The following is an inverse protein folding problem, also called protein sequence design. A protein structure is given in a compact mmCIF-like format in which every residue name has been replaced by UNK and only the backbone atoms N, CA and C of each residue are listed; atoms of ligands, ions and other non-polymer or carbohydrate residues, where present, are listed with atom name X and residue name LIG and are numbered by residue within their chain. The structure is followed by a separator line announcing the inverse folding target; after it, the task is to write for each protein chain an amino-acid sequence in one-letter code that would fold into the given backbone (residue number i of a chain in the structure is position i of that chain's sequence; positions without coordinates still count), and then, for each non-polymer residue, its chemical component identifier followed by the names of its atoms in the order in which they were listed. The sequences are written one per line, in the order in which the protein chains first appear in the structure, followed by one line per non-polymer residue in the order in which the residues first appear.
data_IF_551409372765
#
_entry.id   IF_551409372765
#
_cell.length_a   1.000
_cell.length_b   1.000
_cell.length_c   1.000
_cell.angle_alpha   90.00
_cell.angle_beta   90.00
_cell.angle_gamma   90.00
#
_symmetry.space_group_name_H-M   'P 1'
#
loop_
_entity.id
_entity.type
_entity.pdbx_description
1 polymer ?
#
# COMPACT_ATOMS: atom_id res chain seq x y z
N UNK A 1 20.93 -0.01 32.52
CA UNK A 1 19.26 -0.18 33.06
C UNK A 1 18.34 0.32 32.91
N UNK A 2 18.10 1.64 32.95
CA UNK A 2 16.71 2.30 32.85
C UNK A 2 16.25 2.06 31.43
N UNK A 3 16.92 1.82 30.18
CA UNK A 3 16.43 1.27 29.12
C UNK A 3 16.18 -0.57 28.80
N UNK A 4 16.48 -1.07 29.63
CA UNK A 4 16.21 -2.29 29.40
C UNK A 4 15.16 -2.67 30.87
N UNK A 5 14.68 -1.79 31.38
CA UNK A 5 13.36 -1.92 31.94
C UNK A 5 12.39 -1.22 31.62
N UNK A 6 12.88 0.02 30.65
CA UNK A 6 11.44 0.31 29.90
C UNK A 6 10.89 -0.47 28.72
N UNK A 7 12.36 -1.25 28.37
CA UNK A 7 11.83 -2.31 27.11
C UNK A 7 10.55 -3.64 28.19
N UNK A 8 11.28 -3.78 29.22
CA UNK A 8 10.38 -5.08 29.74
C UNK A 8 9.39 -4.86 30.20
N UNK A 9 8.89 -3.41 31.01
CA UNK A 9 7.95 -3.47 31.46
C UNK A 9 7.06 -3.04 29.55
N UNK A 10 7.46 -2.43 28.57
CA UNK A 10 6.58 -2.01 27.57
C UNK A 10 6.24 -3.66 26.51
N UNK A 11 7.49 -4.74 26.87
CA UNK A 11 7.22 -5.64 26.07
C UNK A 11 5.58 -6.90 27.23
N UNK A 12 6.10 -6.48 28.37
CA UNK A 12 4.40 -7.26 29.05
C UNK A 12 3.33 -6.39 28.83
N UNK A 13 3.29 -5.11 28.68
CA UNK A 13 2.25 -4.15 28.16
C UNK A 13 1.54 -4.48 26.42
N UNK A 14 2.84 -4.90 25.53
CA UNK A 14 2.31 -5.32 24.22
C UNK A 14 2.22 -7.23 24.31
N UNK A 15 2.55 -7.67 24.80
CA UNK A 15 2.61 -9.08 24.51
C UNK A 15 1.24 -9.63 25.05
N UNK A 16 0.01 -8.78 25.47
CA UNK A 16 -1.34 -9.18 25.49
C UNK A 16 -2.04 -8.61 24.21
N UNK A 17 -1.14 -7.30 23.46
CA UNK A 17 -1.84 -7.20 22.25
C UNK A 17 -1.67 -8.12 21.08
N UNK A 18 -2.70 -7.93 19.86
CA UNK A 18 -2.75 -8.21 19.30
C UNK A 18 -1.74 -7.52 17.89
N UNK A 19 -1.01 -8.48 17.72
CA UNK A 19 -0.11 -7.62 15.68
C UNK A 19 -1.14 -6.89 15.07
N UNK A 20 -2.19 -7.07 14.81
CA UNK A 20 -3.00 -6.36 13.65
C UNK A 20 -4.37 -6.90 14.00
N UNK A 21 -5.49 -5.57 14.03
CA UNK A 21 -6.64 -5.61 13.98
C UNK A 21 -7.21 -6.87 12.71
N UNK A 22 -6.18 -7.22 12.14
CA UNK A 22 -7.14 -8.00 10.70
C UNK A 22 -7.03 -9.44 10.62
N UNK A 23 -6.27 -9.99 11.83
CA UNK A 23 -6.44 -11.21 12.55
C UNK A 23 -7.47 -12.15 12.32
N UNK A 24 -8.89 -11.50 12.60
CA UNK A 24 -9.99 -11.99 12.50
C UNK A 24 -10.67 -12.08 11.07
N UNK A 25 -10.26 -11.02 10.39
CA UNK A 25 -11.24 -11.10 9.31
C UNK A 25 -10.74 -11.87 7.91
N UNK A 26 -9.28 -11.61 8.23
CA UNK A 26 -8.04 -12.43 6.94
C UNK A 26 -8.11 -13.87 7.58
N UNK A 27 -8.64 -14.46 8.31
CA UNK A 27 -8.81 -15.93 9.50
C UNK A 27 -7.41 -16.19 9.34
N UNK A 28 -6.30 -15.28 10.20
CA UNK A 28 -4.88 -15.54 9.99
C UNK A 28 -4.81 -16.30 10.77
N UNK A 29 -3.51 -17.75 10.56
CA UNK A 29 -2.83 -18.45 11.64
C UNK A 29 -1.59 -17.77 12.31
N UNK A 30 -1.23 -18.43 13.72
CA UNK A 30 -0.35 -17.39 14.12
C UNK A 30 0.93 -17.02 13.62
N UNK A 31 1.29 -17.98 12.54
CA UNK A 31 2.51 -17.63 12.06
C UNK A 31 2.73 -16.54 10.85
N UNK A 32 1.31 -16.52 10.35
CA UNK A 32 1.12 -15.13 9.68
C UNK A 32 1.35 -14.27 10.38
N UNK A 33 2.15 -12.66 10.11
CA UNK A 33 2.32 -11.86 11.00
C UNK A 33 2.82 -10.55 9.46
N UNK A 34 2.52 -9.13 10.37
CA UNK A 34 2.85 -7.88 8.56
C UNK A 34 4.29 -7.88 8.41
N UNK A 35 4.74 -7.57 7.25
CA UNK A 35 5.52 -7.57 6.84
C UNK A 35 6.47 -6.02 7.08
N UNK A 36 6.60 -5.61 8.64
CA UNK A 36 7.20 -4.63 8.70
C UNK A 36 8.77 -4.24 7.99
N UNK A 37 9.65 -4.97 7.81
CA UNK A 37 10.79 -4.55 7.47
C UNK A 37 10.59 -4.08 5.56
N UNK A 38 9.93 -4.90 5.39
CA UNK A 38 9.65 -5.07 3.77
C UNK A 38 9.03 -3.44 3.57
N UNK A 39 7.86 -3.49 3.93
CA UNK A 39 7.08 -1.91 3.87
C UNK A 39 7.81 -0.57 4.55
N UNK A 40 8.93 -0.65 5.04
CA UNK A 40 9.11 0.45 5.34
C UNK A 40 10.60 0.57 4.46
N UNK A 41 10.86 0.19 3.59
CA UNK A 41 12.39 0.03 2.36
C UNK A 41 11.87 0.34 1.22
N UNK A 42 12.53 1.81 0.63
CA UNK A 42 12.64 2.34 -0.36
C UNK A 42 12.23 1.12 -1.17
N UNK A 43 11.08 1.55 -2.73
CA UNK A 43 10.98 2.90 -3.15
C UNK A 43 9.28 3.67 -2.16
N UNK A 44 9.07 2.39 -1.28
CA UNK A 44 7.97 3.28 -0.56
C UNK A 44 8.68 4.25 0.54
N UNK A 45 7.71 4.82 0.41
CA UNK A 45 8.02 6.86 1.08
C UNK A 45 7.59 6.88 2.78
N UNK A 46 8.14 7.34 3.89
CA UNK A 46 7.57 7.26 5.08
C UNK A 46 6.60 7.50 5.12
N UNK A 47 5.44 8.63 4.33
CA UNK A 47 4.42 8.67 4.56
C UNK A 47 3.40 7.33 4.68
N UNK A 48 3.44 6.56 3.23
CA UNK A 48 3.36 5.20 2.79
C UNK A 48 3.69 4.14 4.47
N UNK A 49 4.29 4.16 4.69
CA UNK A 49 4.75 3.09 5.88
C UNK A 49 3.99 3.58 6.90
N UNK A 50 3.97 4.79 7.19
CA UNK A 50 2.62 5.72 8.49
C UNK A 50 1.60 4.88 7.70
N UNK A 51 0.70 5.28 6.94
CA UNK A 51 0.01 4.77 6.81
C UNK A 51 -0.51 3.31 6.68
N UNK A 52 0.48 2.78 6.06
CA UNK A 52 0.37 0.93 6.49
C UNK A 52 0.24 0.49 7.73
N UNK A 53 1.25 1.46 8.86
CA UNK A 53 0.79 1.29 10.16
C UNK A 53 -0.64 1.08 11.06
N UNK A 54 -1.04 2.18 10.31
CA UNK A 54 -2.61 2.66 10.50
C UNK A 54 -3.36 1.84 10.43
N UNK A 55 -3.29 1.62 8.92
CA UNK A 55 -4.10 0.74 8.43
C UNK A 55 -3.91 -0.94 9.24
N UNK A 56 -2.76 -1.64 9.60
CA UNK A 56 -2.83 -2.92 9.97
C UNK A 56 -2.81 -2.28 11.87
N UNK A 57 -3.05 -1.57 12.26
CA UNK A 57 -3.49 -1.20 13.69
C UNK A 57 -5.03 -1.07 13.94
N UNK A 58 -5.65 -0.50 12.91
CA UNK A 58 -7.16 0.20 12.95
C UNK A 58 -6.64 1.48 13.06
N UNK A 59 -6.43 2.37 13.48
CA UNK A 59 -6.05 3.34 13.27
C UNK A 59 -6.11 4.49 12.41
N UNK A 60 -7.22 3.84 11.47
CA UNK A 60 -7.49 5.66 10.75
C UNK A 60 -8.84 5.61 11.00
N UNK A 61 -9.24 7.23 10.74
CA UNK A 61 -10.44 7.82 11.45
C UNK A 61 -11.29 7.94 9.99
N UNK A 62 -11.85 6.67 9.88
CA UNK A 62 -13.43 6.05 9.25
C UNK A 62 -14.57 7.11 9.53
N UNK A 63 -15.49 6.89 8.83
CA UNK A 63 -16.72 7.77 8.96
C UNK A 63 -17.44 6.90 10.06
N UNK A 64 -17.61 5.63 10.22
CA UNK A 64 -17.66 4.72 11.00
C UNK A 64 -17.75 5.15 12.82
N UNK A 65 -15.97 5.58 12.76
CA UNK A 65 -15.57 5.91 13.37
C UNK A 65 -15.81 7.21 14.15
N UNK A 66 -15.83 8.25 13.11
CA UNK A 66 -16.08 9.43 13.35
C UNK A 66 -17.77 10.11 14.01
N UNK A 67 -18.94 9.79 13.38
CA UNK A 67 -19.81 9.36 14.08
C UNK A 67 -20.01 9.12 14.97
N UNK A 68 -19.49 8.71 15.92
CA UNK A 68 -19.53 7.90 17.50
C UNK A 68 -18.60 9.67 18.21
N UNK A 69 -18.11 10.04 17.21
CA UNK A 69 -17.74 11.63 18.14
C UNK A 69 -18.15 12.84 17.27
N UNK A 70 -18.57 12.63 16.23
CA UNK A 70 -19.59 13.87 15.76
C UNK A 70 -20.84 13.07 15.37
N UNK A 71 -21.89 13.39 15.55
CA UNK A 71 -23.15 12.48 15.45
C UNK A 71 -23.73 13.38 14.36
N UNK A 72 -23.75 14.11 12.73
CA UNK A 72 -23.62 14.56 12.53
C UNK A 72 -23.06 14.57 11.28
N UNK A 73 -21.85 13.16 11.11
CA UNK A 73 -21.35 12.72 10.37
C UNK A 73 -21.65 11.44 10.39
N UNK A 74 -22.44 10.98 9.15
CA UNK A 74 -23.01 9.62 8.58
C UNK A 74 -22.20 8.72 8.69
N UNK A 75 -22.63 7.52 9.47
CA UNK A 75 -21.45 6.35 9.67
C UNK A 75 -20.89 5.85 8.22
N UNK A 76 -21.73 5.66 7.29
CA UNK A 76 -21.64 5.17 6.26
C UNK A 76 -20.14 5.60 5.34
N UNK A 77 -19.88 4.69 4.21
CA UNK A 77 -18.95 4.83 3.17
C UNK A 77 -19.71 5.94 2.35
N UNK A 78 -18.43 6.99 1.94
CA UNK A 78 -18.56 7.72 0.85
C UNK A 78 -19.03 7.70 -0.26
N UNK A 79 -18.83 6.00 -0.72
CA UNK A 79 -18.58 5.25 -1.75
C UNK A 79 -20.12 4.51 -2.37
N UNK A 80 -20.78 3.73 -0.99
CA UNK A 80 -21.68 2.82 -1.22
C UNK A 80 -22.56 2.92 0.36
N UNK A 81 -23.78 2.34 0.73
CA UNK A 81 -24.73 2.13 1.44
C UNK A 81 -24.18 1.55 3.05
N UNK A 82 -23.03 0.69 2.97
CA UNK A 82 -22.39 0.47 4.06
C UNK A 82 -21.97 1.19 5.19
N UNK A 83 -21.66 0.38 6.09
CA UNK A 83 -20.97 1.18 7.42
C UNK A 83 -19.77 1.49 7.35
N UNK A 84 -18.85 2.71 7.27
CA UNK A 84 -17.45 2.68 6.79
C UNK A 84 -16.83 2.05 8.28
N UNK A 85 -15.97 1.43 7.74
CA UNK A 85 -14.83 0.60 8.81
C UNK A 85 -13.35 0.51 7.77
N UNK A 86 -12.24 0.21 8.62
CA UNK A 86 -10.77 0.48 7.92
C UNK A 86 -11.42 -1.22 7.08
N UNK A 87 -11.78 -2.11 7.70
CA UNK A 87 -12.00 -2.98 6.96
C UNK A 87 -12.78 -2.80 5.45
N UNK A 88 -13.91 -2.30 5.86
CA UNK A 88 -14.49 -1.97 4.45
C UNK A 88 -13.75 -0.73 3.44
N UNK A 89 -13.23 0.41 4.13
CA UNK A 89 -12.26 1.28 3.24
C UNK A 89 -11.32 0.34 2.42
N UNK A 90 -10.51 -0.61 3.10
CA UNK A 90 -9.39 -0.89 2.26
C UNK A 90 -9.75 -2.52 1.96
N UNK A 91 -10.38 -3.40 1.76
CA UNK A 91 -10.33 -4.70 1.73
C UNK A 91 -12.04 -5.11 0.99
N UNK A 92 -13.33 -4.21 1.49
CA UNK A 92 -14.32 -5.40 1.19
C UNK A 92 -15.48 -4.17 0.41
N UNK A 93 -15.12 -2.98 0.10
CA UNK A 93 -15.99 -2.01 -0.40
C UNK A 93 -15.78 -1.58 -1.99
N UNK A 94 -16.95 -2.28 -2.78
CA UNK A 94 -16.88 -2.96 -4.03
C UNK A 94 -15.99 -1.85 -5.43
N UNK A 95 -16.01 -0.80 -4.37
CA UNK A 95 -14.81 0.30 -5.35
C UNK A 95 -13.76 -0.08 -5.83
N UNK A 96 -13.05 -1.36 -4.95
CA UNK A 96 -11.38 -1.08 -4.91
C UNK A 96 -11.48 -2.76 -6.31
N UNK A 97 -12.35 -3.14 -5.85
CA UNK A 97 -12.24 -4.25 -7.18
C UNK A 97 -11.87 -4.07 -8.92
N UNK A 98 -11.43 -2.89 -9.28
CA UNK A 98 -10.30 -2.71 -9.92
C UNK A 98 -9.25 -2.37 -10.17
N UNK A 99 -9.43 -1.73 -8.83
CA UNK A 99 -7.83 -1.84 -8.41
C UNK A 99 -7.21 -3.33 -8.22
N UNK A 100 -7.79 -3.94 -7.48
CA UNK A 100 -7.28 -5.23 -7.10
C UNK A 100 -7.20 -6.65 -8.16
N UNK A 101 -7.92 -5.92 -9.18
CA UNK A 101 -8.06 -6.65 -10.78
C UNK A 101 -6.30 -5.91 -11.14
N UNK A 102 -6.25 -5.13 -11.57
CA UNK A 102 -4.98 -4.16 -11.79
C UNK A 102 -3.84 -4.81 -11.00
N UNK A 103 -3.87 -4.94 -9.55
CA UNK A 103 -3.12 -5.35 -8.70
C UNK A 103 -2.61 -6.78 -9.15
N UNK A 104 -3.86 -7.84 -9.43
CA UNK A 104 -3.62 -9.07 -9.72
C UNK A 104 -2.94 -9.28 -10.96
N UNK A 105 -2.79 -8.21 -12.25
CA UNK A 105 -2.05 -8.11 -13.68
C UNK A 105 -0.77 -7.96 -13.06
N UNK A 106 -0.56 -6.56 -12.44
CA UNK A 106 1.10 -6.28 -11.93
C UNK A 106 1.83 -7.73 -11.35
N UNK A 107 1.17 -8.27 -9.93
CA UNK A 107 1.76 -9.20 -9.02
C UNK A 107 1.91 -10.54 -10.41
N UNK A 108 0.86 -10.77 -11.79
CA UNK A 108 0.80 -11.92 -12.24
C UNK A 108 2.19 -11.78 -13.28
N UNK A 109 2.64 -10.50 -13.86
CA UNK A 109 3.78 -9.84 -14.25
C UNK A 109 4.76 -10.13 -13.61
N UNK A 110 4.92 -10.15 -12.29
CA UNK A 110 6.22 -10.38 -11.85
C UNK A 110 6.35 -11.62 -11.71
N UNK A 111 5.54 -12.68 -12.15
CA UNK A 111 5.45 -13.93 -11.23
C UNK A 111 5.06 -14.21 -9.80
N UNK A 112 4.01 -13.37 -9.44
CA UNK A 112 3.51 -13.64 -7.85
C UNK A 112 2.41 -13.74 -7.97
N UNK A 113 1.60 -14.06 -7.21
CA UNK A 113 0.14 -13.92 -6.74
C UNK A 113 -0.45 -13.05 -6.02
N UNK A 114 -1.56 -12.23 -6.39
CA UNK A 114 -2.25 -11.12 -5.90
C UNK A 114 -2.70 -12.24 -4.59
N UNK A 115 -3.33 -11.92 -3.34
CA UNK A 115 -4.26 -11.69 -2.41
C UNK A 115 -4.48 -10.77 -1.56
N UNK A 116 -5.87 -10.77 -0.89
CA UNK A 116 -5.90 -9.79 -0.40
C UNK A 116 -5.33 -9.70 1.37
N UNK A 117 -4.81 -10.95 1.77
CA UNK A 117 -3.60 -11.06 2.83
C UNK A 117 -2.62 -10.69 2.73
N UNK A 118 -1.94 -10.68 0.95
CA UNK A 118 -1.24 -10.12 0.95
C UNK A 118 -0.97 -8.47 1.01
N UNK A 119 -2.06 -8.18 0.15
CA UNK A 119 -2.42 -6.89 0.13
C UNK A 119 -2.42 -6.36 1.65
N UNK A 120 -2.81 -6.78 2.80
CA UNK A 120 -2.67 -5.73 4.02
C UNK A 120 -2.03 -6.11 4.47
N UNK A 121 -1.51 -7.60 4.71
CA UNK A 121 -0.04 -7.43 5.58
C UNK A 121 1.70 -7.26 4.87
N UNK A 122 1.58 -7.28 3.75
CA UNK A 122 2.43 -7.28 2.68
C UNK A 122 2.97 -8.06 2.20
N UNK A 123 4.26 -8.01 1.26
CA UNK A 123 4.33 -9.04 0.42
C UNK A 123 5.64 -9.41 1.36
N UNK A 124 6.30 -10.52 1.55
CA UNK A 124 7.03 -10.94 2.01
C UNK A 124 8.60 -11.20 1.55
N UNK A 125 9.38 -10.48 2.71
CA UNK A 125 10.84 -9.73 1.94
C UNK A 125 11.78 -11.14 1.81
N UNK A 126 12.44 -10.89 0.85
CA UNK A 126 13.21 -12.38 0.70
C UNK A 126 14.69 -11.71 0.13
N UNK A 127 16.09 -11.36 0.81
CA UNK A 127 16.82 -10.65 0.70
C UNK A 127 17.67 -11.30 -0.57
N UNK A 128 17.58 -12.85 -1.40
CA UNK A 128 17.43 -13.04 -2.75
C UNK A 128 17.05 -12.63 -3.85
N UNK A 129 15.63 -11.69 -3.69
CA UNK A 129 14.50 -11.38 -4.31
C UNK A 129 14.22 -10.06 -4.30
N UNK A 130 15.46 -9.51 -3.64
CA UNK A 130 15.02 -7.57 -2.98
C UNK A 130 14.43 -6.81 -3.96
N UNK A 131 15.22 -6.74 -5.09
CA UNK A 131 14.05 -5.81 -6.29
C UNK A 131 12.59 -6.14 -6.46
N UNK A 132 12.78 -7.37 -6.64
CA UNK A 132 11.14 -7.68 -6.42
C UNK A 132 10.21 -7.55 -5.60
N UNK A 133 10.76 -8.14 -4.39
CA UNK A 133 9.93 -7.35 -3.34
C UNK A 133 9.99 -6.25 -2.87
N UNK A 134 11.04 -5.50 -3.36
CA UNK A 134 10.41 -4.14 -3.17
C UNK A 134 9.28 -3.03 -3.60
N UNK A 135 9.35 -3.99 -5.01
CA UNK A 135 8.30 -3.21 -5.94
C UNK A 135 7.45 -3.80 -5.51
N UNK A 136 6.71 -4.67 -5.60
CA UNK A 136 5.60 -5.63 -4.95
C UNK A 136 4.98 -4.60 -3.73
N UNK A 137 5.84 -4.38 -2.47
CA UNK A 137 5.49 -3.88 -1.55
C UNK A 137 5.32 -2.21 -1.87
N UNK A 138 6.05 -1.85 -2.91
CA UNK A 138 5.83 -0.37 -3.25
C UNK A 138 4.44 -0.18 -4.06
N UNK A 139 3.88 -1.42 -4.85
CA UNK A 139 2.56 -1.20 -5.71
C UNK A 139 1.25 -1.50 -4.05
N UNK A 140 1.84 -2.05 -3.81
CA UNK A 140 1.26 -2.48 -2.06
C UNK A 140 0.51 -0.99 -1.20
N UNK A 141 1.64 -0.55 -1.27
CA UNK A 141 1.47 0.79 -0.44
C UNK A 141 0.97 1.91 -1.43
N UNK A 142 1.34 1.98 -2.56
CA UNK A 142 1.05 2.86 -3.39
C UNK A 142 -0.80 2.82 -4.06
N UNK A 143 -1.15 1.59 -3.64
CA UNK A 143 -2.51 1.34 -3.82
C UNK A 143 -3.46 1.85 -2.70
N UNK A 144 -2.94 1.26 -1.47
CA UNK A 144 -3.40 1.88 -0.09
C UNK A 144 -2.85 3.56 -0.08
N UNK A 145 -2.55 3.97 -0.45
CA UNK A 145 -2.16 5.33 -0.37
C UNK A 145 -2.93 5.98 -1.26
N UNK A 146 -3.79 5.52 -2.74
CA UNK A 146 -4.65 6.09 -3.72
C UNK A 146 -6.20 5.31 -2.98
N UNK A 147 -5.87 4.32 -2.21
CA UNK A 147 -7.68 4.44 -1.47
C UNK A 147 -7.49 5.37 -0.22
N UNK A 148 -6.73 6.07 0.42
CA UNK A 148 -7.06 6.80 1.43
C UNK A 148 -6.64 7.83 0.32
N UNK A 149 -6.14 9.38 -0.26
CA UNK A 149 -6.57 9.52 -1.17
C UNK A 149 -7.88 9.78 -1.95
N UNK A 150 -8.32 9.21 -2.87
CA UNK A 150 -9.86 8.91 -3.15
C UNK A 150 -10.50 9.59 -2.70
N UNK A 151 -10.62 8.39 -1.34
CA UNK A 151 -11.92 9.04 -0.35
C UNK A 151 -11.58 9.75 0.64
N UNK A 152 -10.36 10.56 0.84
CA UNK A 152 -10.13 11.88 1.25
C UNK A 152 -10.97 13.01 0.44
N UNK A 153 -10.70 12.95 -1.07
CA UNK A 153 -11.18 13.56 -2.33
C UNK A 153 -12.77 13.61 -2.10
N UNK A 154 -13.14 12.14 -1.97
CA UNK A 154 -14.72 12.42 -1.87
C UNK A 154 -15.03 13.10 -1.07
N UNK A 155 -14.87 12.70 -0.02
CA UNK A 155 -15.70 13.58 1.77
C UNK A 155 -15.01 15.00 1.16
N UNK A 156 -14.13 15.78 0.87
CA UNK A 156 -13.95 16.86 0.46
C UNK A 156 -14.60 17.95 -1.07
N UNK A 157 -15.77 16.67 -1.56
CA UNK A 157 -15.92 17.33 -2.22
C UNK A 157 -15.00 17.26 -4.05
N UNK A 158 -14.03 17.00 -4.40
CA UNK A 158 -13.27 16.29 -5.16
C UNK A 158 -13.86 15.77 -6.56
N UNK A 159 -13.93 16.27 -7.54
CA UNK A 159 -14.30 15.19 -8.47
C UNK A 159 -12.99 13.98 -8.92
N UNK A 160 -11.35 14.75 -8.66
CA UNK A 160 -10.53 13.73 -8.66
C UNK A 160 -10.59 12.80 -7.76
N UNK A 161 -11.57 11.78 -7.92
CA UNK A 161 -11.69 10.21 -6.96
C UNK A 161 -11.84 8.81 -8.00
N UNK A 162 -11.34 9.10 -8.62
CA UNK A 162 -11.02 7.62 -9.62
C UNK A 162 -9.74 6.62 -9.13
N UNK A 163 -9.97 5.85 -8.35
CA UNK A 163 -9.45 5.32 -7.67
C UNK A 163 -7.93 4.91 -8.71
N UNK A 164 -8.34 4.22 -9.75
CA UNK A 164 -7.51 3.63 -10.87
C UNK A 164 -6.26 5.05 -11.42
N UNK A 165 -7.20 5.88 -11.75
CA UNK A 165 -6.18 7.01 -12.46
C UNK A 165 -5.12 7.68 -11.16
N UNK A 166 -5.77 8.05 -9.60
CA UNK A 166 -4.46 7.90 -8.91
C UNK A 166 -3.69 7.50 -8.35
N UNK A 167 -3.76 6.16 -8.85
CA UNK A 167 -2.47 5.09 -8.55
C UNK A 167 -1.92 4.92 -9.86
N UNK A 168 -2.55 5.13 -10.71
CA UNK A 168 -1.31 5.09 -11.87
C UNK A 168 -0.27 6.41 -12.01
N UNK A 169 -1.10 7.83 -11.47
CA UNK A 169 -0.85 9.22 -11.68
C UNK A 169 0.59 8.91 -10.38
N UNK A 170 0.02 8.54 -9.26
CA UNK A 170 1.21 7.99 -8.21
C UNK A 170 2.55 7.16 -8.68
N UNK A 171 1.83 5.87 -9.29
CA UNK A 171 3.29 5.28 -9.74
C UNK A 171 3.80 5.80 -10.64
N UNK A 172 3.05 6.38 -12.19
CA UNK A 172 4.25 6.94 -12.91
C UNK A 172 4.69 8.18 -12.74
N UNK A 173 4.21 9.20 -11.59
CA UNK A 173 5.25 9.87 -10.71
C UNK A 173 6.60 9.86 -10.24
N UNK A 174 6.21 8.23 -9.66
CA UNK A 174 7.35 8.29 -9.24
C UNK A 174 8.80 7.15 -9.84
N UNK A 175 7.71 6.56 -10.45
CA UNK A 175 9.08 6.37 -12.16
C UNK A 175 9.85 7.50 -12.90
N UNK A 176 9.25 8.30 -13.01
CA UNK A 176 9.54 9.58 -13.73
C UNK A 176 11.15 10.18 -12.92
N UNK A 177 10.30 10.11 -11.45
CA UNK A 177 11.24 10.57 -10.34
C UNK A 177 12.09 9.82 -10.36
N UNK A 178 12.33 8.64 -10.22
CA UNK A 178 13.90 7.65 -10.16
C UNK A 178 14.85 7.74 -11.19
N UNK A 179 13.50 7.45 -12.73
CA UNK A 179 14.39 7.16 -13.96
C UNK A 179 15.27 9.21 -14.31
N UNK A 180 14.39 10.33 -13.93
CA UNK A 180 15.34 11.33 -13.94
C UNK A 180 16.64 11.29 -13.15
N UNK A 181 16.69 10.76 -11.90
CA UNK A 181 17.47 10.71 -10.61
C UNK A 181 18.45 10.08 -11.46
N UNK A 182 18.29 8.74 -11.67
CA UNK A 182 19.41 7.61 -12.28
C UNK A 182 20.02 7.94 -13.24
N UNK A 183 18.92 8.93 -14.61
CA UNK A 183 19.45 9.54 -15.57
C UNK A 183 20.63 10.70 -15.48
N UNK A 184 20.31 11.60 -14.16
CA UNK A 184 21.22 12.46 -13.82
C UNK A 184 22.48 11.65 -12.89
N UNK A 185 22.71 11.12 -12.35
CA UNK A 185 23.45 10.40 -11.61
C UNK A 185 24.79 8.92 -12.55
N UNK A 186 23.94 9.00 -14.19
CA UNK A 186 24.75 8.16 -14.75
C UNK A 186 24.61 6.54 -14.57
N UNK A 187 23.53 6.39 -13.70
CA UNK A 187 23.23 5.08 -13.46
C UNK A 187 22.00 4.16 -13.65
N UNK A 188 22.01 4.52 -15.04
CA UNK A 188 20.51 4.13 -15.62
C UNK A 188 20.47 2.54 -15.44
N UNK A 189 21.05 1.73 -15.41
CA UNK A 189 21.12 0.29 -15.70
C UNK A 189 20.80 0.06 -14.30
N UNK A 190 20.74 0.58 -13.11
CA UNK A 190 20.47 0.30 -11.83
C UNK A 190 19.03 0.29 -11.87
N UNK A 191 18.37 1.56 -12.82
CA UNK A 191 16.81 2.12 -12.52
C UNK A 191 16.38 0.97 -13.72
N UNK A 192 17.00 0.12 -14.82
CA UNK A 192 16.30 -0.60 -15.29
C UNK A 192 16.12 -2.04 -14.74
N UNK A 193 17.42 -2.54 -13.65
CA UNK A 193 17.41 -3.42 -13.24
C UNK A 193 15.90 -3.77 -12.20
N UNK A 194 15.83 -2.51 -11.49
CA UNK A 194 14.71 -2.25 -10.73
C UNK A 194 13.49 -1.73 -11.00
N UNK A 195 12.82 -1.06 -12.21
CA UNK A 195 11.82 -0.82 -12.86
C UNK A 195 11.43 -1.59 -14.05
N UNK A 196 12.25 -1.73 -14.60
CA UNK A 196 11.81 -2.56 -16.22
C UNK A 196 11.91 -4.09 -16.07
N UNK A 197 11.74 -4.43 -15.05
CA UNK A 197 11.41 -6.18 -14.60
C UNK A 197 10.43 -6.62 -15.27
N UNK A 198 10.52 -7.82 -16.74
CA UNK A 198 9.98 -7.96 -17.27
C UNK A 198 9.02 -7.37 -18.70
N UNK A 199 9.38 -5.88 -18.76
CA UNK A 199 9.17 -4.74 -19.48
C UNK A 199 7.46 -4.11 -19.82
N UNK A 200 7.21 -4.67 -18.72
CA UNK A 200 5.38 -4.99 -18.79
C UNK A 200 4.92 -3.40 -17.67
N UNK A 201 5.88 -2.95 -17.09
CA UNK A 201 5.67 -1.56 -16.13
C UNK A 201 5.85 -0.26 -16.89
N UNK A 202 7.31 -0.40 -17.44
CA UNK A 202 7.87 0.67 -18.18
C UNK A 202 9.29 0.35 -18.62
N UNK A 203 9.67 0.69 -19.46
CA UNK A 203 11.20 0.53 -20.45
C UNK A 203 12.23 1.54 -20.98
N UNK A 204 13.37 1.17 -21.21
CA UNK A 204 14.10 2.47 -21.84
C UNK A 204 14.11 2.66 -23.03
N UNK A 205 13.44 3.24 -23.89
CA UNK A 205 14.51 3.36 -25.40
C UNK A 205 15.18 4.62 -25.43
N UNK A 206 15.82 4.42 -26.22
CA UNK A 206 16.58 5.74 -27.00
C UNK A 206 16.68 7.05 -25.77
N UNK A 207 16.79 6.19 -24.67
CA UNK A 207 17.41 7.07 -23.27
C UNK A 207 16.04 7.73 -22.60
N UNK A 208 14.82 7.48 -23.26
CA UNK A 208 13.29 7.83 -22.71
C UNK A 208 12.58 7.07 -22.41
N UNK A 209 11.73 7.41 -21.39
CA UNK A 209 10.96 6.49 -20.70
C UNK A 209 9.78 6.11 -20.92
N UNK A 210 9.34 5.11 -21.36
CA UNK A 210 8.36 4.17 -21.95
C UNK A 210 7.12 3.59 -20.86
N UNK A 211 6.18 4.30 -20.92
CA UNK A 211 5.26 2.90 -19.73
C UNK A 211 4.40 2.51 -20.48
N UNK A 212 4.40 1.12 -20.19
CA UNK A 212 3.85 -0.06 -20.44
C UNK A 212 2.11 -0.25 -20.63
N UNK A 213 1.65 -0.89 -21.34
CA UNK A 213 0.13 -0.88 -21.31
C UNK A 213 -1.08 -0.60 -19.70
N UNK A 214 -0.14 -1.89 -18.84
CA UNK A 214 -0.43 -1.42 -17.21
C UNK A 214 -0.99 -0.55 -16.59
N UNK A 215 0.03 0.97 -17.14
CA UNK A 215 -0.14 2.06 -16.65
C UNK A 215 -0.72 2.74 -17.98
N UNK A 216 -1.06 2.82 -19.02
CA UNK A 216 -1.79 3.79 -19.84
C UNK A 216 -3.51 3.64 -19.56
#
# INVERSE_FOLDING_TARGET
MYGTLVKVLNQRSLAVRVNTKWRTQLALTETQKPEWRALCKPPLTRRGGDLQWRILHGAIAVNGFLSHINPNISAECPFCDHRETVFHCFSECDRLSVLFQLLNQIFSLLGETFSQTIFILGFRYQKRRKAKCQLLNFFIGQAKLAIYVSRRNKIGGSLDCDLQTIFTRMVKARIKTDFNFYRATNNIEEFKSTWCLNDGLCLVEEEELVFGGLLN
#
